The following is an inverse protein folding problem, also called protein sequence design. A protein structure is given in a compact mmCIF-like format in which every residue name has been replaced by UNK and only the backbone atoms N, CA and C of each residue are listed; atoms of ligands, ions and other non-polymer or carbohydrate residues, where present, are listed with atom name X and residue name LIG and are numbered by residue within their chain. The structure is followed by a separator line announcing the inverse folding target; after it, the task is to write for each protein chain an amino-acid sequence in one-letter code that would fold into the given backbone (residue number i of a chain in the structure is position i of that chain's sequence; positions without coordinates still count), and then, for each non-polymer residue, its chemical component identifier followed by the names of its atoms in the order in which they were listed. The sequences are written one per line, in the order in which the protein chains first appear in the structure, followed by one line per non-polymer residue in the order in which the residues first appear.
data_IF_849644119925
#
_entry.id   IF_849644119925
#
_cell.length_a   1.000
_cell.length_b   1.000
_cell.length_c   1.000
_cell.angle_alpha   90.00
_cell.angle_beta   90.00
_cell.angle_gamma   90.00
#
_symmetry.space_group_name_H-M   'P 1'
#
loop_
_entity.id
_entity.type
_entity.pdbx_description
1 polymer ?
#
# COMPACT_ATOMS: atom_id res chain seq x y z
N UNK A 1 -67.91 -27.14 9.74
CA UNK A 1 -67.73 -28.48 9.88
C UNK A 1 -66.80 -29.29 8.82
N UNK A 2 -65.69 -30.12 8.98
CA UNK A 2 -64.31 -30.14 8.35
C UNK A 2 -64.10 -31.14 7.40
N UNK A 3 -62.93 -31.63 7.00
CA UNK A 3 -62.67 -32.41 5.80
C UNK A 3 -62.64 -32.03 4.34
N UNK A 4 -61.84 -32.31 3.38
CA UNK A 4 -60.58 -32.38 3.07
C UNK A 4 -60.25 -32.44 1.89
N UNK A 5 -58.41 -31.86 2.03
CA UNK A 5 -57.62 -32.68 1.69
C UNK A 5 -57.67 -33.36 0.38
N UNK A 6 -56.51 -32.65 -0.40
CA UNK A 6 -55.33 -33.97 -1.40
C UNK A 6 -55.41 -34.15 -3.05
N UNK A 7 -54.85 -33.29 -3.76
CA UNK A 7 -53.75 -34.12 -5.01
C UNK A 7 -54.62 -34.73 -5.87
N UNK A 8 -54.39 -34.37 -6.94
CA UNK A 8 -53.30 -35.06 -7.80
C UNK A 8 -53.29 -34.66 -9.36
N UNK A 9 -51.93 -34.74 -9.67
CA UNK A 9 -51.38 -33.86 -11.04
C UNK A 9 -51.80 -34.58 -12.18
N UNK A 10 -52.08 -34.28 -13.56
CA UNK A 10 -51.33 -34.84 -14.39
C UNK A 10 -52.19 -33.66 -16.28
N UNK A 11 -51.74 -32.67 -16.42
CA UNK A 11 -50.46 -33.05 -17.67
C UNK A 11 -51.18 -32.81 -18.77
N UNK A 12 -50.80 -31.92 -19.37
CA UNK A 12 -51.12 -32.26 -21.59
C UNK A 12 -52.06 -31.87 -22.13
N UNK A 13 -52.67 -31.17 -22.99
CA UNK A 13 -51.56 -30.50 -24.08
C UNK A 13 -52.16 -29.71 -24.80
N UNK A 14 -51.53 -28.26 -25.23
CA UNK A 14 -51.37 -27.71 -26.58
C UNK A 14 -52.22 -26.68 -26.60
N UNK A 15 -52.25 -25.38 -26.76
CA UNK A 15 -52.63 -24.48 -27.86
C UNK A 15 -51.78 -22.89 -27.83
N UNK A 16 -51.15 -23.40 -29.27
CA UNK A 16 -50.16 -22.38 -29.63
C UNK A 16 -50.44 -20.76 -29.75
N UNK A 17 -50.05 -19.85 -29.24
CA UNK A 17 -50.07 -18.29 -30.18
C UNK A 17 -48.36 -18.14 -29.61
N UNK A 18 -47.54 -18.14 -30.89
CA UNK A 18 -46.06 -17.93 -30.83
C UNK A 18 -46.27 -16.13 -30.79
N UNK A 19 -46.14 -15.00 -30.31
CA UNK A 19 -45.83 -14.00 -30.85
C UNK A 19 -44.07 -13.84 -31.28
N UNK A 20 -44.50 -13.83 -32.54
CA UNK A 20 -42.82 -12.97 -32.86
C UNK A 20 -42.52 -11.72 -32.68
N UNK A 21 -41.83 -11.54 -31.57
CA UNK A 21 -40.84 -10.00 -31.42
C UNK A 21 -39.58 -10.84 -31.90
N UNK A 22 -39.10 -10.22 -33.22
CA UNK A 22 -37.85 -10.35 -33.44
C UNK A 22 -37.42 -8.88 -32.72
N UNK A 23 -36.23 -9.45 -31.26
CA UNK A 23 -35.52 -8.48 -30.85
C UNK A 23 -34.17 -8.78 -31.88
N UNK A 24 -33.67 -7.82 -32.25
CA UNK A 24 -32.30 -7.89 -33.24
C UNK A 24 -31.55 -7.83 -31.89
N UNK A 25 -30.93 -8.62 -31.00
CA UNK A 25 -30.03 -8.71 -30.57
C UNK A 25 -28.41 -8.19 -30.56
N UNK A 26 -28.39 -6.68 -30.81
CA UNK A 26 -26.72 -6.60 -31.14
C UNK A 26 -26.01 -7.13 -30.21
N UNK A 27 -25.34 -8.32 -30.82
CA UNK A 27 -24.07 -8.36 -30.09
C UNK A 27 -23.08 -7.32 -29.84
N UNK A 28 -23.40 -6.19 -29.12
CA UNK A 28 -21.78 -5.56 -28.78
C UNK A 28 -20.54 -6.33 -28.27
N UNK A 29 -19.97 -6.99 -28.85
CA UNK A 29 -18.50 -7.57 -29.49
C UNK A 29 -18.09 -6.90 -28.10
N UNK A 30 -17.96 -6.06 -27.09
CA UNK A 30 -16.89 -4.61 -26.93
C UNK A 30 -14.71 -5.73 -27.26
N UNK A 31 -15.22 -5.48 -28.50
CA UNK A 31 -13.41 -6.28 -28.95
C UNK A 31 -12.43 -5.25 -28.20
N UNK A 32 -11.91 -5.39 -27.10
CA UNK A 32 -10.86 -4.51 -26.24
C UNK A 32 -9.73 -5.15 -26.74
N UNK A 33 -9.49 -4.12 -27.50
CA UNK A 33 -8.44 -4.18 -28.51
C UNK A 33 -7.38 -3.74 -27.52
N UNK A 34 -6.48 -4.77 -27.83
CA UNK A 34 -5.23 -5.08 -27.10
C UNK A 34 -4.34 -3.74 -27.70
N UNK A 35 -4.57 -2.93 -26.98
CA UNK A 35 -3.18 -1.79 -27.15
C UNK A 35 -2.10 -2.26 -26.59
N UNK A 36 -1.24 -2.96 -27.11
CA UNK A 36 0.18 -2.97 -27.22
C UNK A 36 0.58 -1.83 -27.80
N UNK A 37 0.50 -0.41 -26.76
CA UNK A 37 0.95 0.74 -27.15
C UNK A 37 2.10 0.78 -26.53
N UNK A 38 3.72 0.64 -27.12
CA UNK A 38 4.67 1.61 -26.78
C UNK A 38 4.58 2.51 -25.86
N UNK A 39 5.08 1.92 -24.51
CA UNK A 39 5.49 2.70 -23.17
C UNK A 39 6.54 3.88 -23.41
N UNK A 40 5.75 5.28 -23.91
CA UNK A 40 6.23 6.23 -23.63
C UNK A 40 7.53 5.97 -22.62
N UNK A 41 8.64 6.61 -23.45
CA UNK A 41 10.05 6.26 -22.91
C UNK A 41 9.97 7.37 -21.82
N UNK A 42 10.23 7.11 -20.24
CA UNK A 42 10.29 8.23 -19.35
C UNK A 42 11.07 9.47 -19.67
N UNK A 43 10.28 10.41 -19.93
CA UNK A 43 11.56 11.42 -20.17
C UNK A 43 11.57 12.98 -19.26
N UNK A 44 11.35 12.13 -17.86
CA UNK A 44 11.09 13.09 -16.66
C UNK A 44 13.25 12.59 -16.26
N UNK A 45 13.60 14.09 -15.91
CA UNK A 45 15.49 13.38 -15.46
C UNK A 45 14.82 13.29 -14.23
N UNK A 46 16.26 12.59 -14.31
CA UNK A 46 16.54 11.66 -12.57
C UNK A 46 16.92 13.12 -11.62
N UNK A 47 16.00 12.92 -9.82
CA UNK A 47 16.00 13.54 -9.33
C UNK A 47 16.59 12.98 -8.20
N UNK A 48 16.82 13.40 -6.90
CA UNK A 48 17.13 13.26 -5.58
C UNK A 48 17.17 14.51 -4.76
N UNK A 49 16.25 14.25 -3.43
CA UNK A 49 15.88 15.23 -2.79
C UNK A 49 16.21 14.81 -1.48
N UNK A 50 17.24 15.31 -0.61
CA UNK A 50 17.80 15.42 0.63
C UNK A 50 16.29 16.30 1.69
N UNK A 51 16.01 15.13 2.18
CA UNK A 51 15.04 15.91 3.55
C UNK A 51 15.73 16.98 4.70
N UNK A 52 15.39 17.85 4.69
CA UNK A 52 16.22 19.53 5.50
C UNK A 52 16.36 19.18 7.04
N UNK A 53 17.45 18.63 7.43
CA UNK A 53 17.58 18.47 9.02
C UNK A 53 17.81 17.32 9.71
N UNK A 54 18.04 16.43 10.65
CA UNK A 54 18.18 15.14 10.81
C UNK A 54 17.27 15.22 12.45
N UNK A 55 16.93 13.70 12.48
CA UNK A 55 15.39 13.47 13.08
C UNK A 55 15.86 12.53 14.43
N UNK A 56 15.37 12.32 15.56
CA UNK A 56 15.27 11.38 16.15
C UNK A 56 14.88 9.87 15.67
N UNK A 57 15.48 9.00 15.90
CA UNK A 57 15.24 7.65 15.28
C UNK A 57 15.25 7.59 13.43
N UNK A 58 15.01 6.67 12.96
CA UNK A 58 15.28 6.25 11.60
C UNK A 58 14.11 6.80 10.81
N UNK A 59 14.24 6.77 9.58
CA UNK A 59 13.17 6.97 8.72
C UNK A 59 12.34 6.08 8.36
N UNK A 60 11.18 5.66 8.51
CA UNK A 60 10.12 4.40 8.41
C UNK A 60 9.03 4.28 7.01
N UNK A 61 9.43 5.47 6.55
CA UNK A 61 8.47 5.92 5.20
C UNK A 61 8.56 6.97 4.37
N UNK A 62 8.04 7.16 3.19
CA UNK A 62 7.86 8.60 2.06
C UNK A 62 6.75 8.06 1.65
N UNK A 63 6.10 9.48 1.42
CA UNK A 63 4.91 9.98 0.62
C UNK A 63 5.27 11.06 -0.13
N UNK A 64 4.12 11.28 -1.33
CA UNK A 64 4.55 12.99 -1.69
C UNK A 64 2.92 13.50 -2.32
N UNK A 65 2.54 14.53 -2.35
CA UNK A 65 1.35 15.39 -3.15
C UNK A 65 2.39 15.83 -4.44
N UNK A 66 1.91 16.77 -5.15
CA UNK A 66 1.96 17.40 -6.42
C UNK A 66 2.42 18.69 -5.80
N UNK A 67 2.88 19.19 -4.26
CA UNK A 67 3.86 20.42 -3.80
C UNK A 67 4.59 19.62 -2.39
N UNK A 68 4.49 18.69 -2.18
CA UNK A 68 4.91 18.54 -0.77
C UNK A 68 5.63 17.13 -0.79
N UNK A 69 6.46 16.64 0.39
CA UNK A 69 7.21 14.92 0.41
C UNK A 69 7.29 15.40 2.02
N UNK A 70 6.59 13.77 2.46
CA UNK A 70 6.16 13.37 4.16
C UNK A 70 6.71 12.84 4.17
N UNK A 71 7.39 12.68 5.23
CA UNK A 71 8.42 12.01 5.70
C UNK A 71 8.29 11.66 7.18
N UNK A 72 8.06 10.17 7.22
CA UNK A 72 7.68 9.29 8.50
C UNK A 72 8.44 8.95 9.37
N UNK A 73 9.40 9.83 10.07
CA UNK A 73 10.55 9.34 11.36
C UNK A 73 9.86 8.13 12.68
N UNK A 74 10.55 7.72 13.07
CA UNK A 74 10.03 7.19 14.11
C UNK A 74 9.31 7.77 15.24
N UNK A 75 9.78 9.05 15.61
CA UNK A 75 9.10 9.62 16.35
C UNK A 75 8.89 10.98 15.74
N UNK A 76 8.87 11.64 14.67
CA UNK A 76 8.70 12.80 13.82
C UNK A 76 8.01 12.74 12.37
N UNK A 77 7.12 13.36 12.20
CA UNK A 77 6.26 13.31 11.14
C UNK A 77 6.61 15.01 10.36
N UNK A 78 7.71 15.26 9.18
CA UNK A 78 7.90 15.90 8.92
C UNK A 78 7.38 16.09 7.27
N UNK A 79 6.77 17.34 6.99
CA UNK A 79 6.44 18.14 5.72
C UNK A 79 7.75 18.96 4.93
N UNK A 80 8.16 18.29 3.84
CA UNK A 80 8.87 19.70 2.77
C UNK A 80 8.16 20.01 1.66
N UNK A 81 9.12 21.00 0.97
CA UNK A 81 8.52 21.24 -0.73
C UNK A 81 9.51 19.77 -1.19
N UNK A 82 9.31 20.20 -2.61
CA UNK A 82 9.74 19.34 -3.59
C UNK A 82 11.36 19.40 -3.34
N UNK A 83 12.02 20.26 -3.16
CA UNK A 83 13.74 20.49 -3.06
C UNK A 83 13.80 20.10 -1.71
N UNK A 84 13.43 19.60 -0.54
CA UNK A 84 13.60 19.07 0.61
C UNK A 84 13.71 20.22 1.28
N UNK A 85 12.97 21.09 1.31
CA UNK A 85 13.05 22.32 2.28
C UNK A 85 12.14 21.80 3.60
N UNK A 86 12.27 21.68 4.83
CA UNK A 86 11.17 21.69 5.96
C UNK A 86 9.86 22.64 5.66
N UNK A 87 9.24 22.82 5.66
CA UNK A 87 7.39 23.54 5.70
C UNK A 87 7.15 23.15 6.87
N UNK A 88 6.87 22.22 7.54
CA UNK A 88 6.45 21.91 8.77
C UNK A 88 6.92 20.33 8.73
N UNK A 89 7.23 20.74 11.06
CA UNK A 89 7.27 19.00 11.15
C UNK A 89 6.28 19.12 12.60
N UNK A 90 6.30 18.07 13.28
CA UNK A 90 5.96 17.60 14.34
C UNK A 90 6.04 16.87 14.71
N UNK A 91 6.23 16.51 16.24
CA UNK A 91 6.56 14.99 17.30
C UNK A 91 5.20 14.50 16.95
N UNK A 92 5.17 13.21 16.65
CA UNK A 92 4.21 11.88 16.59
C UNK A 92 4.81 10.59 17.90
N UNK A 93 3.48 10.36 18.00
CA UNK A 93 4.34 8.59 18.81
C UNK A 93 4.96 8.04 18.48
N UNK A 94 5.54 7.19 19.26
CA UNK A 94 6.41 6.28 18.74
C UNK A 94 6.21 5.72 17.72
N UNK A 95 7.00 4.66 17.25
CA UNK A 95 6.71 4.03 15.49
C UNK A 95 5.48 4.26 14.90
N UNK A 96 5.69 5.79 14.39
CA UNK A 96 5.19 5.87 13.34
C UNK A 96 6.11 5.14 12.19
N UNK A 97 5.46 4.07 11.49
CA UNK A 97 5.43 3.55 10.34
C UNK A 97 5.67 4.33 9.13
N UNK A 98 5.46 3.45 7.79
CA UNK A 98 5.65 3.79 6.23
C UNK A 98 3.85 4.89 6.33
N UNK A 99 3.62 5.58 5.33
CA UNK A 99 2.97 6.39 4.92
C UNK A 99 2.13 6.53 3.63
N UNK A 100 1.13 7.12 3.40
CA UNK A 100 0.66 7.48 2.27
C UNK A 100 -0.26 8.59 1.89
N UNK A 101 -0.83 8.89 0.88
CA UNK A 101 -0.93 10.04 1.41
C UNK A 101 -2.62 9.83 -0.22
N UNK A 102 -3.59 10.69 0.67
CA UNK A 102 -4.89 10.71 -0.17
C UNK A 102 -5.70 11.76 0.19
N UNK A 103 -6.05 12.29 -0.83
CA UNK A 103 -7.37 13.48 -0.45
C UNK A 103 -7.05 14.25 0.72
N UNK A 104 -5.92 14.97 0.49
CA UNK A 104 -5.29 16.34 1.31
C UNK A 104 -5.12 15.53 2.58
N UNK A 105 -5.02 13.95 3.01
CA UNK A 105 -4.84 13.38 4.06
C UNK A 105 -3.21 12.49 4.26
N UNK A 106 -2.93 12.22 5.25
CA UNK A 106 -1.79 11.24 5.32
C UNK A 106 -2.35 10.59 6.13
N UNK A 107 -2.18 9.13 5.83
CA UNK A 107 -2.35 8.11 6.55
C UNK A 107 -1.46 7.28 7.07
N UNK A 108 -0.84 7.54 8.52
CA UNK A 108 0.48 6.61 8.84
C UNK A 108 0.01 5.40 9.67
N UNK A 109 0.33 3.75 9.20
CA UNK A 109 0.62 2.73 9.88
C UNK A 109 1.47 3.12 11.19
N UNK A 110 1.00 2.62 12.48
CA UNK A 110 1.47 3.20 13.60
C UNK A 110 1.60 1.90 14.64
N UNK A 111 2.19 1.04 15.31
CA UNK A 111 2.21 0.51 16.70
C UNK A 111 2.60 0.71 17.81
N UNK A 112 1.24 0.81 18.92
CA UNK A 112 2.15 1.49 19.74
C UNK A 112 2.45 0.16 21.17
N UNK A 113 1.73 -0.97 20.16
CA UNK A 113 2.20 -2.44 21.35
C UNK A 113 3.84 -3.01 21.07
N UNK A 114 3.90 -4.43 21.26
CA UNK A 114 5.43 -4.64 20.50
C UNK A 114 5.03 -5.11 19.39
N UNK A 115 5.96 -4.38 18.28
CA UNK A 115 6.32 -5.00 17.01
C UNK A 115 6.67 -6.41 16.65
N UNK A 116 6.00 -6.82 15.99
CA UNK A 116 6.44 -8.21 15.64
C UNK A 116 7.00 -9.78 16.77
N UNK A 117 5.80 -9.38 18.16
CA UNK A 117 5.83 -10.26 19.21
C UNK A 117 4.81 -11.83 18.39
N UNK A 118 5.63 -12.54 18.59
CA UNK A 118 4.24 -13.57 18.19
C UNK A 118 3.33 -13.91 18.62
N UNK A 119 3.35 -13.73 20.01
CA UNK A 119 2.09 -13.58 20.90
C UNK A 119 1.39 -12.80 20.76
N UNK A 120 1.25 -11.43 19.77
CA UNK A 120 0.43 -10.85 19.28
C UNK A 120 0.17 -9.47 20.42
N UNK A 121 0.99 -8.79 21.11
CA UNK A 121 1.08 -8.03 21.90
C UNK A 121 1.31 -6.39 21.29
N UNK A 122 0.85 -6.63 19.67
CA UNK A 122 1.02 -5.52 19.26
C UNK A 122 -0.25 -4.41 19.84
N UNK A 123 -0.10 -3.19 19.04
CA UNK A 123 -1.82 -2.20 19.38
C UNK A 123 -0.99 -1.54 17.84
N UNK A 124 -2.02 -2.17 17.16
CA UNK A 124 -2.03 -1.40 15.60
C UNK A 124 -3.06 -0.39 15.28
N UNK A 125 -2.77 0.66 14.61
CA UNK A 125 -3.53 1.74 14.70
C UNK A 125 -3.28 2.08 13.19
N UNK A 126 -4.18 3.16 12.20
CA UNK A 126 -3.67 4.50 11.18
C UNK A 126 -4.29 5.82 12.14
N UNK A 127 -3.21 6.28 11.91
CA UNK A 127 -3.60 7.82 12.63
C UNK A 127 -3.40 8.75 11.03
N UNK A 128 -4.77 9.38 10.73
CA UNK A 128 -4.91 10.40 9.90
C UNK A 128 -4.49 11.59 10.45
N UNK A 129 -3.21 12.35 9.25
CA UNK A 129 -3.27 14.14 9.69
C UNK A 129 -3.57 14.85 8.57
N UNK A 130 -3.88 15.75 8.62
CA UNK A 130 -4.79 17.05 8.04
C UNK A 130 -2.98 17.52 6.69
N UNK A 131 -2.73 17.24 5.86
CA UNK A 131 -1.66 17.57 5.31
C UNK A 131 -1.13 18.59 5.08
N UNK A 132 -1.81 19.66 4.80
CA UNK A 132 -1.43 21.40 4.69
C UNK A 132 -1.02 21.30 6.49
N UNK A 133 -1.61 21.22 7.47
CA UNK A 133 -1.51 21.37 8.78
C UNK A 133 -0.61 20.81 9.66
N UNK A 134 -0.85 19.40 9.30
CA UNK A 134 0.24 18.15 9.92
C UNK A 134 -0.85 18.03 11.26
N UNK A 135 -2.41 18.55 11.60
CA UNK A 135 -2.76 18.04 12.95
C UNK A 135 -3.47 16.88 12.17
N UNK A 136 -3.50 16.20 13.76
CA UNK A 136 -3.71 14.38 13.83
C UNK A 136 -5.42 14.99 13.74
N UNK A 137 -6.01 14.52 12.82
CA UNK A 137 -7.21 14.50 12.38
C UNK A 137 -8.29 13.17 12.96
N UNK A 138 -7.60 12.10 12.86
CA UNK A 138 -8.58 10.64 12.80
C UNK A 138 -7.39 9.87 13.73
N UNK A 139 -7.93 8.80 13.99
CA UNK A 139 -7.51 7.19 14.53
C UNK A 139 -8.34 6.21 13.82
N UNK A 140 -7.80 5.32 13.51
CA UNK A 140 -8.22 3.92 13.42
C UNK A 140 -7.82 2.62 14.13
N UNK A 141 -8.48 2.03 14.60
CA UNK A 141 -8.09 0.69 15.07
C UNK A 141 -8.20 -0.45 13.97
N UNK A 142 -6.45 -1.04 13.82
CA UNK A 142 -6.21 -1.69 12.83
C UNK A 142 -5.86 -3.30 13.47
N UNK A 143 -6.59 -4.00 14.59
CA UNK A 143 -5.73 -4.83 15.48
C UNK A 143 -5.41 -6.50 14.61
N UNK A 144 -6.08 -6.53 13.33
CA UNK A 144 -6.60 -7.72 12.49
C UNK A 144 -4.78 -7.66 11.91
N UNK A 145 -4.08 -6.54 12.38
CA UNK A 145 -2.90 -6.65 11.94
C UNK A 145 -1.96 -6.84 13.10
N UNK A 146 -1.97 -8.10 13.40
CA UNK A 146 -2.04 -8.72 14.49
C UNK A 146 -0.47 -9.03 15.20
N UNK A 147 0.85 -8.64 14.55
CA UNK A 147 1.67 -8.40 14.45
C UNK A 147 2.38 -7.16 14.59
N UNK A 148 1.74 -6.13 14.14
CA UNK A 148 1.98 -4.48 14.39
C UNK A 148 2.30 -4.07 12.96
N UNK A 149 1.37 -3.18 12.87
CA UNK A 149 1.12 -2.25 11.56
C UNK A 149 2.77 -1.65 11.70
N UNK A 150 3.45 -2.14 10.23
CA UNK A 150 4.40 -1.25 10.00
C UNK A 150 4.13 -0.33 8.56
N UNK A 151 3.66 -0.46 7.71
CA UNK A 151 3.34 0.21 6.45
C UNK A 151 1.48 0.09 5.84
N UNK A 152 1.64 1.24 4.79
CA UNK A 152 0.52 1.71 4.30
C UNK A 152 0.43 2.14 3.42
N UNK A 153 -0.59 1.12 2.49
CA UNK A 153 -0.76 1.47 0.87
C UNK A 153 -2.21 1.93 0.54
N UNK A 154 -2.72 2.72 -0.54
CA UNK A 154 -3.81 2.61 -0.74
C UNK A 154 -4.46 2.09 -2.61
N UNK A 155 -5.35 1.81 -2.63
CA UNK A 155 -5.60 1.52 -4.05
C UNK A 155 -7.22 1.31 -4.02
N UNK A 156 -7.81 1.92 -5.24
CA UNK A 156 -9.11 1.50 -5.33
C UNK A 156 -10.37 1.59 -4.36
N UNK A 157 -10.09 2.94 -3.28
CA UNK A 157 -10.86 2.99 -2.10
C UNK A 157 -10.51 2.49 -1.25
N UNK A 158 -9.37 1.68 -1.53
CA UNK A 158 -9.24 0.47 0.12
C UNK A 158 -7.88 0.92 0.45
N UNK A 159 -7.94 0.44 1.83
CA UNK A 159 -6.64 0.93 2.46
C UNK A 159 -6.05 -0.22 2.56
N UNK A 160 -4.56 -0.92 2.66
CA UNK A 160 -3.87 -2.12 2.64
C UNK A 160 -2.69 -1.69 3.59
N UNK A 161 -2.80 -2.47 5.26
CA UNK A 161 -1.86 -2.09 5.97
C UNK A 161 -1.21 -3.74 6.17
N UNK A 162 0.22 -3.59 6.28
CA UNK A 162 1.35 -4.30 6.10
C UNK A 162 1.69 -4.28 7.79
N UNK A 163 2.47 -5.36 7.67
CA UNK A 163 3.86 -5.34 9.16
C UNK A 163 4.56 -6.66 9.80
N UNK A 164 4.58 -6.59 10.94
CA UNK A 164 5.28 -8.11 11.47
C UNK A 164 5.09 -8.83 11.20
N UNK A 165 6.15 -9.52 10.81
CA UNK A 165 6.36 -11.24 10.55
C UNK A 165 7.61 -11.69 11.92
N UNK A 166 7.21 -12.31 12.20
CA UNK A 166 7.53 -13.43 13.47
C UNK A 166 8.70 -14.49 12.91
N UNK A 167 9.67 -14.59 13.31
CA UNK A 167 10.61 -15.66 12.48
C UNK A 167 10.31 -17.00 12.81
N UNK A 168 9.22 -17.41 13.08
CA UNK A 168 8.25 -19.07 12.70
C UNK A 168 7.13 -18.95 11.68
N UNK A 169 7.39 -17.97 10.94
CA UNK A 169 6.22 -17.57 9.40
C UNK A 169 6.82 -17.68 8.15
N UNK A 170 6.47 -18.33 7.49
CA UNK A 170 6.85 -18.02 6.46
C UNK A 170 6.29 -17.46 5.22
N UNK A 171 5.47 -16.82 5.36
CA UNK A 171 4.43 -15.82 4.25
C UNK A 171 4.14 -14.75 5.23
N UNK A 172 3.99 -13.37 3.84
CA UNK A 172 3.73 -12.02 4.48
C UNK A 172 2.31 -12.11 4.61
N UNK A 173 1.43 -10.77 4.90
CA UNK A 173 0.13 -10.75 5.07
C UNK A 173 0.19 -9.19 4.79
N UNK A 174 -0.99 -9.26 3.92
CA UNK A 174 -1.59 -7.47 3.93
C UNK A 174 -3.02 -7.66 4.17
N UNK A 175 -3.45 -6.87 5.10
CA UNK A 175 -5.01 -6.50 5.55
C UNK A 175 -5.39 -5.13 4.64
N UNK A 176 -6.29 -5.41 3.94
CA UNK A 176 -7.65 -4.65 3.55
C UNK A 176 -8.55 -3.97 4.15
N UNK A 177 -8.93 -2.90 4.14
CA UNK A 177 -10.21 -2.39 5.01
C UNK A 177 -10.35 -1.17 3.85
N UNK A 178 -11.80 -1.25 3.67
CA UNK A 178 -12.82 0.11 3.06
C UNK A 178 -12.31 1.72 3.50
N UNK A 179 -12.82 2.08 2.85
CA UNK A 179 -12.44 3.66 3.05
C UNK A 179 -13.27 4.36 4.40
N UNK A 180 -13.82 3.54 5.59
CA UNK A 180 -14.59 3.86 6.68
C UNK A 180 -12.99 2.97 7.71
N UNK A 181 -12.06 2.31 7.16
CA UNK A 181 -11.56 1.68 7.57
C UNK A 181 -12.37 0.05 8.78
N UNK A 182 -13.20 0.07 7.78
CA UNK A 182 -14.00 -1.48 8.15
C UNK A 182 -12.77 -2.16 7.81
N UNK A 183 -12.73 -3.54 8.63
CA UNK A 183 -12.06 -4.61 7.82
C UNK A 183 -12.45 -5.43 7.04
N UNK A 184 -12.20 -5.64 5.63
CA UNK A 184 -12.47 -6.65 5.11
C UNK A 184 -11.43 -8.08 4.66
N UNK A 185 -10.39 -8.02 4.47
CA UNK A 185 -9.78 -9.30 4.64
C UNK A 185 -8.16 -9.54 4.57
N UNK A 186 -7.98 -10.59 4.94
CA UNK A 186 -6.09 -10.50 5.00
C UNK A 186 -6.00 -11.58 3.94
N UNK A 187 -4.87 -10.91 3.28
CA UNK A 187 -4.20 -11.47 2.22
C UNK A 187 -3.38 -12.09 2.43
N UNK A 188 -2.70 -13.17 1.74
CA UNK A 188 -1.62 -14.29 1.84
C UNK A 188 -0.87 -13.77 0.65
N UNK A 189 0.70 -13.48 1.14
CA UNK A 189 1.72 -13.34 -0.09
C UNK A 189 2.39 -14.24 0.38
N UNK A 190 2.89 -15.22 -0.49
CA UNK A 190 3.45 -16.74 -0.48
C UNK A 190 4.99 -16.35 -1.02
N UNK A 191 5.80 -15.36 0.22
CA UNK A 191 7.00 -14.54 -0.38
C UNK A 191 8.29 -15.85 0.33
N UNK A 192 7.97 -16.55 1.34
CA UNK A 192 8.75 -16.95 2.23
C UNK A 192 8.58 -15.84 2.87
N UNK A 193 10.00 -15.90 4.31
CA UNK A 193 10.07 -15.27 4.91
C UNK A 193 10.86 -13.65 4.62
N UNK A 194 10.38 -12.71 5.46
CA UNK A 194 11.18 -11.71 5.50
C UNK A 194 11.49 -10.97 6.91
N UNK A 195 12.43 -10.82 7.22
CA UNK A 195 12.91 -10.48 8.30
C UNK A 195 11.86 -9.05 8.96
N UNK A 196 11.67 -8.88 10.22
CA UNK A 196 10.56 -8.14 10.91
C UNK A 196 9.75 -8.16 9.71
N UNK A 197 9.44 -8.53 8.53
CA UNK A 197 7.93 -8.11 7.96
C UNK A 197 8.29 -7.24 6.84
N UNK A 198 7.29 -6.57 6.28
CA UNK A 198 6.73 -5.58 5.64
C UNK A 198 6.74 -4.38 6.03
N UNK A 199 7.88 -3.43 5.89
CA UNK A 199 8.14 -1.60 6.17
C UNK A 199 6.95 -1.02 5.46
N UNK A 200 7.14 -0.72 3.85
CA UNK A 200 6.80 0.12 2.92
C UNK A 200 5.84 -0.81 1.94
N UNK A 201 4.75 0.14 1.89
CA UNK A 201 3.32 -0.48 0.58
C UNK A 201 3.04 0.76 -0.14
N UNK A 202 3.40 0.30 -1.54
CA UNK A 202 2.88 1.54 -2.50
C UNK A 202 2.34 0.39 -3.65
N UNK A 203 1.13 0.83 -4.30
CA UNK A 203 0.49 0.27 -5.34
C UNK A 203 0.84 1.61 -6.65
N UNK A 204 1.33 0.69 -7.57
CA UNK A 204 1.34 1.44 -8.91
C UNK A 204 2.35 0.41 -9.91
N UNK A 205 1.71 0.52 -11.20
CA UNK A 205 2.21 0.26 -12.29
C UNK A 205 1.22 -1.41 -12.41
N UNK A 206 0.42 -0.94 -11.89
CA UNK A 206 -0.33 -2.59 -11.63
C UNK A 206 0.15 -3.37 -10.28
N UNK A 207 0.80 -3.08 -10.08
CA UNK A 207 1.52 -3.78 -8.97
C UNK A 207 1.67 -3.25 -7.87
N UNK A 208 1.80 -4.29 -6.66
CA UNK A 208 1.77 -3.66 -5.44
C UNK A 208 3.49 -3.99 -5.27
N UNK A 209 4.53 -2.73 -4.68
CA UNK A 209 5.59 -2.70 -4.02
C UNK A 209 5.94 -2.90 -2.58
N UNK A 210 6.80 -4.15 -2.06
CA UNK A 210 7.06 -3.99 -0.82
C UNK A 210 8.51 -3.79 -0.32
N UNK A 211 8.46 -3.58 0.58
CA UNK A 211 9.84 -2.72 1.50
C UNK A 211 9.60 -3.89 2.35
N UNK A 212 10.80 -5.03 2.66
CA UNK A 212 11.04 -5.93 3.76
C UNK A 212 12.28 -4.92 4.45
N UNK A 213 12.27 -4.99 5.85
CA UNK A 213 13.39 -5.21 5.99
C UNK A 213 14.38 -6.13 6.44
N UNK A 214 15.68 -5.95 6.53
CA UNK A 214 16.83 -7.32 6.44
C UNK A 214 18.48 -7.02 6.28
N UNK A 215 19.06 -7.78 6.19
CA UNK A 215 20.53 -7.55 5.71
C UNK A 215 20.91 -8.75 5.03
N UNK A 216 20.59 -9.03 3.64
CA UNK A 216 20.39 -8.23 2.80
C UNK A 216 18.45 -7.28 3.00
N UNK A 217 18.53 -6.28 2.50
CA UNK A 217 16.81 -5.65 2.70
C UNK A 217 16.42 -6.40 1.03
N UNK A 218 15.11 -6.65 1.15
CA UNK A 218 14.88 -6.99 0.32
C UNK A 218 13.48 -6.03 -0.35
N UNK A 219 13.22 -6.10 -1.98
CA UNK A 219 11.53 -5.64 -2.38
C UNK A 219 11.22 -7.42 -2.96
N UNK A 220 9.56 -7.48 -2.39
CA UNK A 220 8.91 -8.13 -2.96
C UNK A 220 7.50 -7.09 -3.93
N UNK A 221 7.52 -8.02 -5.09
CA UNK A 221 6.59 -7.30 -5.82
C UNK A 221 5.93 -8.17 -5.91
N UNK A 222 4.43 -8.08 -6.05
CA UNK A 222 3.39 -9.03 -6.47
C UNK A 222 2.37 -8.04 -7.59
N UNK A 223 0.83 -8.41 -7.94
CA UNK A 223 0.23 -7.81 -8.66
C UNK A 223 -0.63 -7.85 -7.89
N UNK A 224 -1.88 -7.44 -8.11
CA UNK A 224 -3.13 -6.49 -7.90
C UNK A 224 -3.85 -7.39 -6.61
N UNK A 225 -3.63 -9.12 -7.00
CA UNK A 225 -4.14 -10.06 -6.25
C UNK A 225 -3.05 -10.58 -5.68
N UNK A 226 -2.15 -9.81 -4.93
CA UNK A 226 -0.83 -10.50 -4.33
C UNK A 226 -0.28 -11.61 -4.76
N UNK A 227 -0.30 -12.09 -6.09
CA UNK A 227 0.36 -12.98 -6.01
C UNK A 227 2.01 -12.65 -6.37
N UNK A 228 3.07 -13.02 -6.64
CA UNK A 228 4.62 -13.16 -6.60
C UNK A 228 4.79 -12.96 -7.34
N UNK A 229 5.51 -12.41 -7.92
CA UNK A 229 6.05 -11.59 -9.49
C UNK A 229 7.72 -11.52 -9.58
N UNK A 230 7.74 -11.29 -8.12
CA UNK A 230 9.47 -11.14 -8.10
C UNK A 230 9.69 -10.75 -6.39
N UNK A 231 11.08 -11.25 -5.79
CA UNK A 231 11.44 -11.01 -4.53
C UNK A 231 13.18 -10.52 -4.88
N UNK A 232 13.51 -8.97 -4.65
CA UNK A 232 14.84 -8.83 -5.61
C UNK A 232 15.51 -7.97 -4.03
N UNK A 233 16.54 -8.50 -3.87
CA UNK A 233 17.64 -7.74 -3.21
C UNK A 233 18.21 -6.13 -3.13
N UNK A 234 16.75 -5.45 -3.58
CA UNK A 234 16.70 -3.65 -3.38
C UNK A 234 16.38 -3.74 -2.22
N UNK A 235 16.52 -2.24 -1.78
CA UNK A 235 16.24 -1.77 -0.54
C UNK A 235 15.14 -1.03 -0.95
N UNK A 236 13.81 -0.77 -0.59
CA UNK A 236 13.10 0.44 -0.50
C UNK A 236 12.31 0.20 1.22
N UNK A 237 12.44 -0.48 2.00
CA UNK A 237 12.08 -0.63 3.39
C UNK A 237 12.37 0.80 3.88
N UNK A 238 12.67 2.11 3.79
CA UNK A 238 12.25 2.92 4.05
C UNK A 238 11.48 3.61 3.51
N UNK A 239 10.42 3.60 2.52
CA UNK A 239 9.80 4.25 1.66
C UNK A 239 9.99 4.02 -0.12
N UNK A 240 8.55 4.11 -0.66
CA UNK A 240 8.24 3.91 -1.76
C UNK A 240 7.02 4.19 -1.93
N UNK A 241 7.30 4.98 -3.61
CA UNK A 241 5.73 5.76 -3.89
C UNK A 241 5.78 5.93 -5.45
N UNK A 242 4.49 5.34 -6.09
CA UNK A 242 4.66 5.71 -7.44
C UNK A 242 4.04 7.27 -8.33
N UNK A 243 5.19 7.68 -8.57
CA UNK A 243 4.81 8.90 -9.34
C UNK A 243 3.79 9.00 -10.61
N UNK A 244 3.24 10.10 -10.71
CA UNK A 244 2.47 10.01 -12.07
C UNK A 244 2.55 10.16 -13.81
N UNK A 245 4.20 10.32 -13.31
CA UNK A 245 4.83 10.04 -14.71
C UNK A 245 5.29 8.51 -15.14
N UNK A 246 5.00 7.95 -14.03
CA UNK A 246 5.26 6.43 -13.72
C UNK A 246 6.56 5.98 -13.61
N UNK A 247 7.40 6.78 -12.76
CA UNK A 247 8.36 6.72 -12.05
C UNK A 247 8.06 6.09 -10.62
N UNK A 248 8.92 5.59 -10.01
CA UNK A 248 9.30 5.45 -8.58
C UNK A 248 9.58 6.02 -8.07
N UNK A 249 9.27 6.95 -6.10
CA UNK A 249 10.48 7.64 -5.44
C UNK A 249 10.56 6.47 -5.11
N UNK A 250 11.91 6.24 -4.24
CA UNK A 250 12.58 5.16 -3.71
C UNK A 250 13.46 6.21 -2.41
N UNK A 251 13.35 5.68 -1.15
CA UNK A 251 13.55 6.58 -0.14
C UNK A 251 15.04 5.46 0.68
N UNK A 252 16.01 6.38 0.99
CA UNK A 252 16.71 5.74 1.70
C UNK A 252 17.14 6.75 3.32
N UNK A 253 17.93 6.16 3.77
CA UNK A 253 18.63 6.89 5.69
C UNK A 253 19.43 6.90 6.09
N UNK A 254 20.39 7.81 6.81
CA UNK A 254 21.07 7.27 7.49
C UNK A 254 20.92 7.83 8.82
N UNK A 255 21.91 7.18 9.76
CA UNK A 255 21.67 7.55 11.20
C UNK A 255 23.06 7.45 11.51
N UNK A 256 23.43 8.74 12.24
CA UNK A 256 24.56 8.84 12.86
C UNK A 256 23.75 9.24 14.98
N UNK A 257 25.02 8.54 15.75
CA UNK A 257 24.43 8.56 17.02
C UNK A 257 25.05 10.04 17.36
N UNK A 258 25.82 11.01 16.96
CA UNK A 258 26.31 12.35 17.56
C UNK A 258 24.88 12.92 16.92
N UNK A 259 24.69 13.32 15.10
CA UNK A 259 23.56 13.88 14.35
C UNK A 259 22.29 13.57 14.32
N UNK A 260 21.79 12.56 14.61
CA UNK A 260 20.83 11.82 14.16
C UNK A 260 20.34 10.98 12.96
N UNK A 261 19.14 11.12 12.68
CA UNK A 261 18.72 10.30 11.31
C UNK A 261 18.03 11.45 10.08
N UNK A 262 18.85 10.94 9.12
CA UNK A 262 18.45 11.65 7.66
C UNK A 262 17.64 11.02 6.88
N UNK A 263 17.14 11.76 6.18
CA UNK A 263 15.90 10.99 4.89
C UNK A 263 16.48 11.78 3.62
N UNK A 264 16.49 10.64 2.46
CA UNK A 264 16.98 11.28 1.34
C UNK A 264 15.95 10.00 -0.13
N UNK A 265 15.12 10.91 -0.85
CA UNK A 265 14.63 10.15 -1.91
C UNK A 265 15.52 10.10 -3.41
N UNK A 266 15.68 9.16 -3.76
CA UNK A 266 15.79 9.19 -5.42
C UNK A 266 14.16 8.59 -6.16
N UNK A 267 14.65 9.05 -7.81
CA UNK A 267 13.63 8.90 -8.72
C UNK A 267 14.13 7.15 -9.07
N UNK A 268 13.16 6.27 -9.51
CA UNK A 268 13.80 5.05 -10.13
C UNK A 268 12.79 4.77 -11.17
N UNK A 269 13.24 3.61 -11.97
CA UNK A 269 12.07 3.08 -13.07
C UNK A 269 11.85 1.55 -12.45
N UNK A 270 10.58 1.44 -12.76
CA UNK A 270 10.25 0.00 -12.38
C UNK A 270 10.86 -0.98 -13.44
N UNK A 271 11.79 -2.10 -13.13
CA UNK A 271 12.16 -3.16 -14.18
C UNK A 271 11.54 -4.89 -13.82
N UNK A 272 11.20 -5.01 -14.83
CA UNK A 272 10.21 -6.25 -14.43
C UNK A 272 11.19 -7.68 -13.92
N UNK A 273 12.65 -7.60 -14.44
CA UNK A 273 13.91 -8.47 -13.95
C UNK A 273 14.32 -8.05 -12.70
N UNK A 274 14.59 -6.26 -12.80
CA UNK A 274 15.73 -6.19 -11.41
C UNK A 274 14.43 -5.49 -10.22
N UNK A 275 13.06 -5.75 -10.67
CA UNK A 275 12.43 -5.22 -9.71
C UNK A 275 12.47 -3.28 -9.84
N UNK A 276 13.44 -2.99 -9.45
CA UNK A 276 13.55 -1.49 -10.29
C UNK A 276 15.02 -1.28 -10.24
N UNK A 277 15.08 0.34 -11.18
CA UNK A 277 16.32 0.55 -11.36
C UNK A 277 16.68 1.99 -10.81
N UNK A 278 17.63 2.37 -10.01
CA UNK A 278 17.54 4.10 -9.36
C UNK A 278 18.09 4.15 -10.39
N UNK A 279 17.83 6.14 -10.66
CA UNK A 279 18.24 6.75 -11.85
C UNK A 279 19.64 7.32 -11.02
N UNK A 280 20.99 7.84 -11.44
CA UNK A 280 22.08 8.39 -11.27
C UNK A 280 21.91 9.61 -12.11
#
# INVERSE_FOLDING_TARGET
MPCNQLNHQSRFFASLLVLSSLILASSLVAQDADSSGNQSAFTAEPFQVTCEGTYPHHLQGVCSDEASIYWSFTTTLVKTDLDGKVLKKIPVANHHGDLCFRDGKIYVAVNLGKFNDPAGNADSWVYVYDAESLKEIARHETQEVFHGAGGIGHRDGHFYVVGGLPDSVEENYVYEYDNEFQFVKKHVVASGHTHLGIQSATFAHNRWWFGCYGSPAVTLVTDADFQMKGRHELNCSLGIEGLADGRLLVASGRCDKENGCSGKILSAQPSATEGFQVQE
#
